data_IF_210822644013
#
_entry.id   IF_210822644013
#
_cell.length_a   1.000
_cell.length_b   1.000
_cell.length_c   1.000
_cell.angle_alpha   90.00
_cell.angle_beta   90.00
_cell.angle_gamma   90.00
#
_symmetry.space_group_name_H-M   'P 1'
#
loop_
_entity.id
_entity.type
_entity.pdbx_description
1 polymer ?
#
# COMPACT_ATOMS: atom_id res chain seq x y z
N UNK A 1 -9.73 -2.20 -2.13
CA UNK A 1 -10.52 -2.07 -3.17
C UNK A 1 -8.95 -2.24 -4.72
N UNK A 2 -9.40 -2.82 -6.00
CA UNK A 2 -8.22 -3.38 -6.63
C UNK A 2 -9.23 -2.37 -8.18
N UNK A 3 -8.17 -1.53 -8.60
CA UNK A 3 -8.26 -0.93 -10.29
C UNK A 3 -7.25 -1.60 -10.94
N UNK A 4 -7.64 -2.43 -11.89
CA UNK A 4 -7.09 -3.21 -13.06
C UNK A 4 -7.50 -3.10 -14.44
N UNK A 5 -6.50 -2.69 -15.20
CA UNK A 5 -6.57 -2.46 -16.51
C UNK A 5 -5.15 -2.18 -17.34
N UNK A 6 -5.33 -2.14 -18.37
CA UNK A 6 -4.14 -2.28 -19.32
C UNK A 6 -2.86 -0.84 -19.10
N UNK A 7 -2.05 -0.84 -19.54
CA UNK A 7 -1.09 0.12 -19.51
C UNK A 7 -1.49 1.23 -20.05
N UNK A 8 -1.43 2.45 -19.43
CA UNK A 8 -1.54 3.55 -20.10
C UNK A 8 -3.37 4.17 -20.15
N UNK A 9 -3.68 3.62 -19.10
CA UNK A 9 -5.22 3.75 -18.72
C UNK A 9 -5.77 5.03 -17.81
N UNK A 10 -4.30 5.42 -17.20
CA UNK A 10 -4.71 6.90 -16.38
C UNK A 10 -5.29 5.73 -15.29
N UNK A 11 -4.99 4.65 -14.51
CA UNK A 11 -4.99 3.67 -13.60
C UNK A 11 -4.56 4.70 -11.89
N UNK A 12 -3.09 5.07 -12.24
CA UNK A 12 -2.39 6.23 -11.47
C UNK A 12 -3.24 7.46 -11.19
N UNK A 13 -3.09 8.07 -12.43
CA UNK A 13 -4.24 9.12 -12.25
C UNK A 13 -5.25 9.16 -11.53
N UNK A 14 -6.76 8.10 -12.02
CA UNK A 14 -7.24 7.78 -11.83
C UNK A 14 -7.71 7.85 -9.64
N UNK A 15 -6.53 6.50 -9.28
CA UNK A 15 -6.15 6.79 -8.00
C UNK A 15 -5.85 7.76 -7.44
N UNK A 16 -4.83 8.09 -7.99
CA UNK A 16 -4.24 9.40 -7.19
C UNK A 16 -5.64 11.11 -6.99
N UNK A 17 -6.21 10.66 -8.50
CA UNK A 17 -7.89 11.93 -8.24
C UNK A 17 -8.73 11.39 -6.97
N UNK A 18 -8.86 10.58 -6.76
CA UNK A 18 -9.71 9.49 -5.80
C UNK A 18 -9.16 9.72 -4.39
N UNK A 19 -7.82 9.91 -4.12
CA UNK A 19 -6.98 9.69 -2.97
C UNK A 19 -6.91 11.10 -2.73
N UNK A 20 -6.75 12.58 -3.45
CA UNK A 20 -6.14 13.53 -3.76
C UNK A 20 -7.70 15.01 -3.08
N UNK A 21 -8.69 14.25 -4.06
CA UNK A 21 -9.40 15.66 -4.62
C UNK A 21 -10.47 14.78 -4.11
N UNK A 22 -10.74 13.91 -3.32
CA UNK A 22 -12.50 13.40 -2.87
C UNK A 22 -12.39 13.95 -1.76
N UNK A 23 -12.89 15.25 -0.97
CA UNK A 23 -13.33 15.54 0.52
C UNK A 23 -14.11 14.75 1.09
N UNK A 24 -14.58 14.05 1.18
CA UNK A 24 -14.81 12.32 1.57
C UNK A 24 -13.98 11.64 2.12
N UNK A 25 -12.87 11.14 1.37
CA UNK A 25 -11.56 10.77 1.27
C UNK A 25 -10.60 11.33 2.09
N UNK A 26 -10.19 12.85 2.32
CA UNK A 26 -9.64 13.37 2.98
C UNK A 26 -10.18 13.66 4.18
N UNK A 27 -11.21 13.66 4.68
CA UNK A 27 -11.81 13.86 6.02
C UNK A 27 -12.15 12.53 6.25
N UNK A 28 -12.21 11.34 5.98
CA UNK A 28 -12.22 10.71 6.78
C UNK A 28 -10.58 9.35 6.78
N UNK A 29 -9.78 9.63 6.02
CA UNK A 29 -8.67 9.20 5.74
C UNK A 29 -7.42 10.50 6.29
N UNK A 30 -7.23 11.69 6.92
CA UNK A 30 -6.28 12.43 7.12
C UNK A 30 -4.62 12.14 6.41
N UNK A 31 -4.04 10.92 7.08
CA UNK A 31 -3.26 10.13 6.35
C UNK A 31 -3.32 9.00 5.48
N UNK A 32 -2.51 9.65 4.33
CA UNK A 32 -2.66 9.16 3.18
C UNK A 32 -1.02 8.34 2.51
N UNK A 33 -0.71 7.74 1.86
CA UNK A 33 0.45 7.29 1.74
C UNK A 33 -0.01 6.51 -0.20
N UNK A 34 1.04 7.06 -0.95
CA UNK A 34 0.88 6.43 -2.07
C UNK A 34 2.56 5.80 -1.93
N UNK A 35 2.32 4.37 -2.42
CA UNK A 35 3.54 3.52 -2.55
C UNK A 35 3.59 3.03 -4.00
N UNK A 36 4.68 3.83 -4.75
CA UNK A 36 5.12 3.01 -6.04
C UNK A 36 5.52 1.49 -6.04
N UNK A 37 5.31 0.52 -5.96
CA UNK A 37 5.40 -0.80 -5.93
C UNK A 37 6.65 -1.23 -7.04
N UNK A 38 6.90 -0.67 -8.53
CA UNK A 38 7.55 -0.51 -9.36
C UNK A 38 9.35 -1.22 -9.55
N UNK A 39 9.88 -1.27 -8.19
CA UNK A 39 10.41 -1.88 -8.50
C UNK A 39 10.95 -3.21 -6.96
N UNK A 40 9.94 -3.37 -6.42
CA UNK A 40 9.52 -4.39 -5.61
C UNK A 40 9.13 -6.18 -5.81
N UNK A 41 10.23 -6.31 -5.96
CA UNK A 41 10.49 -7.81 -6.89
C UNK A 41 10.36 -9.14 -5.74
N UNK A 42 10.17 -8.63 -4.29
CA UNK A 42 10.15 -9.51 -3.26
C UNK A 42 8.83 -9.04 -2.37
N UNK A 43 8.55 -9.58 -1.28
CA UNK A 43 7.66 -9.45 -0.19
C UNK A 43 8.51 -8.59 0.53
N UNK A 44 9.75 -9.08 0.64
CA UNK A 44 10.24 -7.75 1.94
C UNK A 44 10.72 -6.71 1.24
N UNK A 45 11.48 -7.05 -0.64
CA UNK A 45 11.57 -5.36 -1.07
C UNK A 45 10.24 -4.87 -1.23
N UNK A 46 8.63 -5.04 -0.99
CA UNK A 46 7.65 -4.61 -0.81
C UNK A 46 7.60 -4.19 0.41
N UNK A 47 7.55 -4.67 2.04
CA UNK A 47 7.52 -4.65 3.09
C UNK A 47 8.78 -3.13 3.21
N UNK A 48 10.07 -3.09 2.68
CA UNK A 48 10.98 -2.33 2.28
C UNK A 48 10.50 -0.96 1.98
N UNK A 49 9.91 -0.52 0.74
CA UNK A 49 9.10 -0.02 -0.17
C UNK A 49 8.03 1.15 0.88
N UNK A 50 7.22 0.15 1.43
CA UNK A 50 6.23 0.03 2.10
C UNK A 50 6.87 1.32 3.59
N UNK A 51 7.47 0.65 4.29
CA UNK A 51 8.38 1.07 5.07
C UNK A 51 9.37 2.08 5.09
N UNK A 52 10.19 2.65 3.94
CA UNK A 52 10.69 3.85 3.20
C UNK A 52 10.17 4.77 3.16
N UNK A 53 8.89 4.66 2.77
CA UNK A 53 7.94 5.52 2.43
C UNK A 53 7.18 6.25 3.19
N UNK A 54 7.35 5.05 4.74
CA UNK A 54 6.45 5.77 5.82
C UNK A 54 7.85 6.25 6.58
N UNK A 55 9.01 6.27 5.85
CA UNK A 55 10.12 7.26 6.43
C UNK A 55 10.53 6.32 7.67
N UNK A 56 10.72 5.14 7.45
CA UNK A 56 11.18 4.18 8.34
C UNK A 56 12.93 4.12 7.94
N UNK A 57 13.64 3.95 9.23
CA UNK A 57 14.54 3.77 8.73
C UNK A 57 15.25 2.23 8.65
N UNK A 58 16.27 2.04 7.71
CA UNK A 58 16.91 0.38 7.13
C UNK A 58 16.67 -0.36 8.49
N UNK A 59 16.82 -0.22 9.25
CA UNK A 59 17.27 -1.02 10.86
C UNK A 59 15.97 -1.76 11.09
N UNK A 60 14.91 -0.61 10.87
CA UNK A 60 13.44 -0.85 11.21
C UNK A 60 12.37 -1.49 10.47
N UNK A 61 13.07 -2.06 9.23
CA UNK A 61 11.91 -2.61 8.35
C UNK A 61 12.29 -4.06 8.11
N UNK A 62 10.57 -4.35 9.52
CA UNK A 62 10.18 -5.43 8.99
C UNK A 62 8.61 -4.87 9.21
N UNK A 63 8.01 -6.11 8.85
CA UNK A 63 6.53 -6.60 8.43
C UNK A 63 5.84 -6.22 9.88
N UNK A 64 6.58 -6.52 10.81
CA UNK A 64 5.94 -6.32 12.39
C UNK A 64 5.83 -4.53 12.80
N UNK A 65 7.37 -4.42 12.77
CA UNK A 65 7.51 -2.52 13.20
C UNK A 65 6.60 -1.88 12.11
N UNK A 66 6.03 -2.25 10.87
CA UNK A 66 5.24 -1.53 9.88
C UNK A 66 4.07 -1.71 10.36
N UNK A 67 3.25 -2.95 10.88
CA UNK A 67 1.66 -2.71 11.43
C UNK A 67 1.79 -2.31 12.75
N UNK A 68 2.80 -2.46 13.54
CA UNK A 68 2.71 -2.03 15.16
C UNK A 68 2.58 -0.04 14.64
N UNK A 69 3.46 0.38 13.78
CA UNK A 69 2.95 1.75 13.18
C UNK A 69 2.17 2.02 12.86
N UNK A 70 1.77 1.42 11.85
CA UNK A 70 0.69 2.01 11.47
C UNK A 70 -1.58 1.24 12.30
N UNK A 71 -0.88 0.28 13.16
CA UNK A 71 -1.87 0.61 14.02
C UNK A 71 -2.05 1.62 15.13
N UNK A 72 -1.11 2.29 15.41
CA UNK A 72 -0.75 3.51 16.25
C UNK A 72 -1.46 5.11 15.61
N UNK A 73 -1.55 4.74 14.20
CA UNK A 73 -1.91 5.87 13.35
C UNK A 73 -3.27 6.01 13.26
N UNK A 74 -3.70 7.39 12.91
CA UNK A 74 -5.44 7.62 12.77
C UNK A 74 -5.71 7.21 11.43
N UNK A 75 -6.76 7.66 11.32
CA UNK A 75 -7.61 6.92 10.07
C UNK A 75 -6.10 6.77 8.57
N UNK A 76 -5.67 5.78 8.49
CA UNK A 76 -4.73 5.65 7.59
C UNK A 76 -5.30 5.13 6.12
N UNK A 77 -4.89 5.84 4.66
CA UNK A 77 -5.43 5.54 3.73
C UNK A 77 -4.04 4.82 2.68
N UNK A 78 -3.79 3.40 2.48
CA UNK A 78 -2.29 2.98 1.95
C UNK A 78 -3.18 2.79 0.19
N UNK A 79 -2.25 3.63 -0.86
CA UNK A 79 -2.34 3.45 -2.25
C UNK A 79 -1.04 2.71 -2.41
N UNK A 80 -1.69 1.70 -3.02
CA UNK A 80 -0.16 0.69 -4.02
C UNK A 80 -0.30 1.04 -5.59
N UNK A 81 0.35 0.75 -5.79
CA UNK A 81 0.73 0.92 -7.45
C UNK A 81 1.60 0.77 -8.19
N UNK A 82 1.77 -0.22 -9.19
CA UNK A 82 2.56 -0.79 -10.20
C UNK A 82 3.19 -1.96 -9.42
N UNK A 83 2.07 -3.13 -8.25
CA UNK A 83 2.78 -3.99 -8.01
C UNK A 83 2.18 -5.48 -8.41
N UNK A 84 2.25 -5.13 -9.99
CA UNK A 84 1.68 -6.14 -10.53
C UNK A 84 3.00 -7.21 -10.88
N UNK A 85 4.27 -6.95 -10.53
CA UNK A 85 5.55 -8.23 -10.57
C UNK A 85 5.05 -9.29 -9.53
N UNK A 86 4.67 -8.72 -8.40
CA UNK A 86 4.67 -9.43 -7.07
C UNK A 86 3.34 -10.02 -7.32
N UNK A 87 2.22 -9.70 -7.99
CA UNK A 87 1.30 -10.48 -7.69
C UNK A 87 0.81 -11.19 -9.07
N UNK A 88 1.85 -11.71 -10.03
CA UNK A 88 1.65 -12.16 -11.18
C UNK A 88 2.26 -13.16 -10.79
N UNK A 89 3.30 -13.46 -9.76
CA UNK A 89 4.18 -14.29 -9.36
C UNK A 89 3.60 -15.39 -8.34
N UNK A 90 3.73 -16.46 -8.49
CA UNK A 90 2.44 -17.63 -7.46
C UNK A 90 3.18 -17.60 -6.49
N UNK A 91 4.32 -18.03 -6.09
CA UNK A 91 5.22 -18.03 -4.95
C UNK A 91 4.74 -16.38 -3.94
N UNK A 92 4.98 -15.29 -5.07
CA UNK A 92 5.25 -14.25 -4.45
C UNK A 92 3.84 -13.57 -3.60
N UNK A 93 2.47 -14.06 -4.90
CA UNK A 93 1.09 -13.73 -4.54
C UNK A 93 0.28 -14.06 -3.47
N UNK A 94 0.87 -15.27 -3.13
CA UNK A 94 0.30 -16.09 -1.73
C UNK A 94 0.93 -15.23 -0.28
N UNK A 95 2.07 -15.10 -0.51
CA UNK A 95 2.78 -14.44 0.70
C UNK A 95 2.52 -12.85 0.46
N UNK A 96 2.21 -12.18 -0.65
CA UNK A 96 1.59 -10.76 -0.88
C UNK A 96 0.17 -10.63 -0.27
N UNK A 97 -0.75 -11.25 -0.45
CA UNK A 97 -2.20 -11.62 -0.18
C UNK A 97 -2.12 -12.07 1.34
N UNK A 98 -1.40 -12.52 1.95
CA UNK A 98 -1.32 -12.49 3.69
C UNK A 98 -0.80 -11.65 4.22
N UNK A 99 0.19 -10.41 3.39
CA UNK A 99 0.60 -9.06 3.87
C UNK A 99 -0.72 -8.45 3.95
N UNK A 100 -0.91 -8.47 2.66
CA UNK A 100 -2.32 -7.46 2.73
C UNK A 100 -3.27 -7.83 3.80
N UNK A 101 -3.73 -9.17 4.21
CA UNK A 101 -4.72 -9.13 4.84
C UNK A 101 -4.53 -8.79 6.17
N UNK A 102 -2.99 -8.90 7.01
CA UNK A 102 -2.56 -8.08 8.01
C UNK A 102 -2.65 -6.97 8.02
N UNK A 103 -2.66 -6.15 7.17
CA UNK A 103 -2.99 -4.56 6.76
C UNK A 103 -4.53 -4.41 6.70
N UNK A 104 -4.92 -5.07 6.43
CA UNK A 104 -6.30 -5.11 6.32
C UNK A 104 -7.39 -5.24 7.68
N UNK A 105 -6.87 -5.72 8.08
CA UNK A 105 -7.13 -6.55 9.81
C UNK A 105 -7.01 -5.11 10.82
N UNK A 106 -6.14 -4.08 9.96
CA UNK A 106 -6.37 -2.94 10.94
C UNK A 106 -7.68 -1.93 11.42
N UNK A 107 -8.37 -1.96 11.91
CA UNK A 107 -9.96 -1.28 11.71
C UNK A 107 -9.71 0.22 11.30
N UNK A 108 -8.89 0.92 11.19
CA UNK A 108 -9.09 2.18 11.10
C UNK A 108 -8.32 2.68 9.35
N UNK A 109 -7.39 1.45 9.02
CA UNK A 109 -7.08 1.18 7.99
C UNK A 109 -7.65 0.75 6.54
N UNK A 110 -7.26 1.43 5.72
CA UNK A 110 -8.06 1.10 4.02
C UNK A 110 -6.85 0.79 2.92
N UNK A 111 -6.90 0.28 2.17
CA UNK A 111 -6.08 0.03 1.12
C UNK A 111 -6.80 -0.05 -0.19
N UNK A 112 -6.25 0.83 -0.85
CA UNK A 112 -6.55 0.99 -2.15
C UNK A 112 -5.55 0.51 -3.74
N UNK A 113 -5.78 -0.38 -4.23
CA UNK A 113 -4.89 -0.85 -5.24
C UNK A 113 -5.38 -1.22 -6.60
#
# INVERSE_FOLDING_TARGET
VAILGPGGMGKTTTLVAAVLHNSKVVDRYPTRHFIPCDSAHTNDSVVATIASNLGFEASQVSAGHLIHHLMKQAHCLLVLDNFETQWESLDGRAKFENFLSLLTDIPHMAILA
#
